data_IF_504897087835
#
_entry.id   IF_504897087835
#
_cell.length_a   1.000
_cell.length_b   1.000
_cell.length_c   1.000
_cell.angle_alpha   90.00
_cell.angle_beta   90.00
_cell.angle_gamma   90.00
#
_symmetry.space_group_name_H-M   'P 1'
#
loop_
_entity.id
_entity.type
_entity.pdbx_description
1 polymer ?
#
# COMPACT_ATOMS: atom_id res chain seq x y z
N UNK A 1 0.14 -4.81 58.01
CA UNK A 1 0.56 -6.06 57.74
C UNK A 1 -0.65 -6.55 56.27
N UNK A 2 -0.28 -7.17 55.48
CA UNK A 2 -1.22 -8.27 54.52
C UNK A 2 -2.34 -7.89 54.65
N UNK A 3 -3.04 -7.81 53.22
CA UNK A 3 -3.41 -8.75 51.92
C UNK A 3 -5.12 -9.27 52.61
N UNK A 4 -5.85 -9.35 51.58
CA UNK A 4 -6.55 -10.50 50.96
C UNK A 4 -7.80 -10.32 49.89
N UNK A 5 -7.63 -10.17 48.79
CA UNK A 5 -8.40 -10.53 47.69
C UNK A 5 -9.88 -11.37 47.90
N UNK A 6 -10.67 -10.61 47.42
CA UNK A 6 -11.68 -11.65 46.86
C UNK A 6 -12.36 -11.90 45.23
N UNK A 7 -12.42 -12.95 44.75
CA UNK A 7 -12.29 -12.71 43.41
C UNK A 7 -14.14 -13.31 43.26
N UNK A 8 -14.42 -12.93 42.45
CA UNK A 8 -16.03 -13.99 41.82
C UNK A 8 -15.94 -13.67 40.65
N UNK A 9 -15.67 -15.45 40.49
CA UNK A 9 -16.18 -15.53 39.43
C UNK A 9 -17.69 -16.33 39.69
N UNK A 10 -18.06 -15.82 38.45
CA UNK A 10 -19.74 -16.71 37.91
C UNK A 10 -19.62 -16.82 36.46
N UNK A 11 -20.02 -17.38 35.64
CA UNK A 11 -20.21 -17.96 34.26
C UNK A 11 -21.67 -18.03 34.60
N UNK A 12 -22.50 -17.43 33.80
CA UNK A 12 -23.65 -17.34 32.96
C UNK A 12 -24.10 -16.76 32.16
N UNK A 13 -24.24 -17.40 31.05
CA UNK A 13 -25.30 -16.69 29.57
C UNK A 13 -26.46 -18.05 29.13
N UNK A 14 -27.29 -17.59 28.22
CA UNK A 14 -27.81 -16.59 27.69
C UNK A 14 -29.64 -16.08 27.66
N UNK A 15 -30.20 -15.39 27.69
CA UNK A 15 -31.49 -15.32 27.53
C UNK A 15 -32.16 -13.83 27.25
N UNK A 16 -32.01 -13.68 25.92
CA UNK A 16 -33.60 -13.65 24.84
C UNK A 16 -34.34 -11.99 25.04
N UNK A 17 -33.74 -10.86 24.10
CA UNK A 17 -34.46 -10.32 23.39
C UNK A 17 -35.72 -9.29 24.32
N UNK A 18 -35.35 -8.16 24.28
CA UNK A 18 -36.74 -6.83 24.22
C UNK A 18 -35.65 -5.60 23.26
N UNK A 19 -35.88 -5.48 21.80
CA UNK A 19 -35.55 -4.55 21.54
C UNK A 19 -35.98 -2.60 21.96
N UNK A 20 -35.07 -2.50 22.06
CA UNK A 20 -35.67 -0.68 22.50
C UNK A 20 -34.34 0.63 22.00
N UNK A 21 -34.77 0.81 20.78
CA UNK A 21 -34.20 1.56 20.09
C UNK A 21 -34.25 3.42 20.65
N UNK A 22 -33.07 3.71 21.43
CA UNK A 22 -33.15 5.04 21.68
C UNK A 22 -31.59 5.50 21.88
N UNK A 23 -30.97 6.16 20.53
CA UNK A 23 -30.61 7.46 20.22
C UNK A 23 -28.91 7.28 20.42
N UNK A 24 -28.39 6.84 18.95
CA UNK A 24 -26.92 6.56 18.92
C UNK A 24 -25.99 7.40 19.61
N UNK A 25 -25.26 7.17 20.26
CA UNK A 25 -24.06 7.86 20.27
C UNK A 25 -23.33 7.80 18.88
N UNK A 26 -22.55 8.79 18.94
CA UNK A 26 -21.75 8.96 17.66
C UNK A 26 -20.33 8.03 18.22
N UNK A 27 -20.01 7.16 17.74
CA UNK A 27 -18.92 6.19 18.05
C UNK A 27 -17.77 7.25 16.85
N UNK A 28 -16.89 7.60 17.95
CA UNK A 28 -15.88 8.62 17.62
C UNK A 28 -14.63 7.85 16.38
N UNK A 29 -15.11 7.85 15.34
CA UNK A 29 -14.05 7.73 14.41
C UNK A 29 -12.72 7.87 14.63
N UNK A 30 -12.08 6.77 14.43
CA UNK A 30 -10.28 7.08 15.08
C UNK A 30 -9.82 7.65 13.91
N UNK A 31 -9.29 8.32 14.19
CA UNK A 31 -8.78 9.61 13.51
C UNK A 31 -7.57 8.04 12.71
N UNK A 32 -7.78 8.28 11.75
CA UNK A 32 -6.60 7.29 10.78
C UNK A 32 -5.33 8.48 11.20
N UNK A 33 -4.29 7.37 11.69
CA UNK A 33 -2.91 7.53 12.16
C UNK A 33 -2.38 8.75 11.55
N UNK A 34 -2.22 9.81 11.40
CA UNK A 34 -0.90 10.38 10.45
C UNK A 34 0.33 9.55 10.24
N UNK A 35 0.01 8.85 9.02
CA UNK A 35 1.31 7.69 8.22
C UNK A 35 2.38 8.64 8.79
N UNK A 36 3.32 7.84 10.23
CA UNK A 36 4.42 8.28 10.26
C UNK A 36 5.53 8.94 9.45
N UNK A 37 6.21 9.68 10.15
CA UNK A 37 7.01 10.40 9.44
C UNK A 37 8.24 9.69 9.10
N UNK A 38 8.52 8.99 7.62
CA UNK A 38 9.65 7.27 7.61
C UNK A 38 10.67 8.80 6.69
N UNK A 39 11.92 8.55 7.53
CA UNK A 39 12.95 9.03 7.07
C UNK A 39 13.42 8.43 5.63
N UNK A 40 13.38 9.74 4.59
CA UNK A 40 14.03 9.75 3.67
C UNK A 40 15.54 9.25 3.84
N UNK A 41 16.16 8.19 2.57
CA UNK A 41 17.65 7.98 2.64
C UNK A 41 18.35 9.13 2.24
N UNK A 42 19.44 9.17 2.66
CA UNK A 42 20.47 10.44 2.24
C UNK A 42 20.11 10.69 0.46
N UNK A 43 20.36 11.73 -0.01
CA UNK A 43 20.37 12.28 -1.32
C UNK A 43 21.35 11.08 -2.34
N UNK A 44 22.53 10.97 -2.09
CA UNK A 44 23.77 10.34 -2.48
C UNK A 44 23.05 8.73 -2.65
N UNK A 45 22.24 7.79 -1.98
CA UNK A 45 22.07 6.60 -1.50
C UNK A 45 20.47 6.54 -2.90
N UNK A 46 19.58 7.43 -2.65
CA UNK A 46 18.94 8.09 -3.98
C UNK A 46 19.52 7.94 -5.62
N UNK A 47 20.35 8.20 -5.45
CA UNK A 47 20.87 8.56 -7.39
C UNK A 47 22.08 7.57 -7.39
N UNK A 48 22.28 6.89 -6.21
CA UNK A 48 23.71 5.75 -6.79
C UNK A 48 23.51 4.74 -7.56
N UNK A 49 23.61 4.08 -8.75
CA UNK A 49 23.06 3.09 -9.38
C UNK A 49 22.11 2.81 -10.50
N UNK A 50 21.48 4.12 -10.24
CA UNK A 50 19.61 4.51 -11.05
C UNK A 50 20.36 5.26 -12.28
N UNK A 51 20.87 4.04 -13.39
CA UNK A 51 20.88 4.32 -14.22
C UNK A 51 20.11 4.31 -15.55
N UNK A 52 18.82 3.15 -15.05
CA UNK A 52 17.67 3.25 -15.73
C UNK A 52 16.67 3.73 -15.19
N UNK A 53 16.27 4.76 -15.06
CA UNK A 53 14.54 5.47 -14.97
C UNK A 53 13.29 5.35 -15.53
N UNK A 54 12.42 4.47 -14.80
CA UNK A 54 10.78 4.97 -15.68
C UNK A 54 10.48 6.00 -15.29
N UNK A 55 9.94 6.51 -16.69
CA UNK A 55 9.81 8.21 -17.07
C UNK A 55 8.34 7.96 -17.60
N UNK A 56 7.20 8.54 -16.97
CA UNK A 56 5.66 8.47 -17.52
C UNK A 56 5.99 9.67 -18.57
N UNK A 57 5.42 9.32 -19.69
CA UNK A 57 5.31 10.47 -20.64
C UNK A 57 4.09 10.50 -21.00
N UNK A 58 3.51 11.71 -21.59
CA UNK A 58 2.06 12.43 -21.72
C UNK A 58 1.85 11.62 -23.01
N UNK A 59 1.75 10.86 -23.85
CA UNK A 59 1.14 10.42 -24.68
C UNK A 59 -0.46 10.13 -24.65
N UNK A 60 -1.00 10.48 -25.97
CA UNK A 60 -2.16 10.33 -26.53
C UNK A 60 -2.17 9.02 -26.44
N UNK A 61 -1.27 8.07 -27.27
CA UNK A 61 -1.96 6.50 -27.33
C UNK A 61 -0.60 6.08 -26.55
N UNK A 62 -0.90 4.82 -25.95
CA UNK A 62 0.25 3.69 -25.58
C UNK A 62 0.73 3.05 -26.38
N UNK A 63 1.91 3.01 -26.01
CA UNK A 63 2.75 2.21 -26.87
C UNK A 63 3.28 0.56 -26.18
N UNK A 64 3.02 -0.37 -27.43
CA UNK A 64 3.45 -1.75 -26.78
C UNK A 64 4.61 -1.51 -25.92
N UNK A 65 4.56 -2.69 -25.10
CA UNK A 65 5.85 -3.34 -24.11
C UNK A 65 7.00 -3.86 -25.34
N UNK A 66 7.72 -3.54 -24.84
CA UNK A 66 9.34 -4.21 -25.74
C UNK A 66 10.17 -5.46 -25.28
N UNK A 67 8.89 -5.85 -23.80
CA UNK A 67 9.40 -7.00 -23.29
C UNK A 67 9.16 -8.43 -23.84
N UNK A 68 10.25 -9.26 -24.00
CA UNK A 68 9.15 -10.50 -24.88
C UNK A 68 8.17 -10.97 -24.58
N UNK A 69 7.79 -10.88 -23.74
CA UNK A 69 7.15 -12.17 -22.55
C UNK A 69 5.34 -11.25 -22.70
N UNK A 70 5.76 -10.10 -22.89
CA UNK A 70 4.42 -8.79 -22.62
C UNK A 70 4.07 -8.51 -24.05
N UNK A 71 3.01 -8.53 -24.45
CA UNK A 71 1.75 -7.94 -24.72
C UNK A 71 1.02 -6.65 -24.79
N UNK A 72 1.12 -6.04 -23.62
CA UNK A 72 0.75 -5.12 -23.20
C UNK A 72 0.88 -3.39 -23.43
N UNK A 73 0.03 -2.80 -23.48
CA UNK A 73 0.58 -1.37 -23.92
C UNK A 73 0.78 -0.73 -22.80
N UNK A 74 2.09 0.33 -22.47
CA UNK A 74 2.42 1.90 -21.60
C UNK A 74 2.47 2.84 -22.02
N UNK A 75 2.56 3.77 -21.34
CA UNK A 75 3.24 4.63 -21.00
C UNK A 75 4.28 5.44 -20.37
N UNK A 76 5.15 4.54 -20.25
CA UNK A 76 6.33 4.28 -19.27
C UNK A 76 7.53 4.16 -20.22
N UNK A 77 8.35 4.76 -20.34
CA UNK A 77 9.89 4.86 -20.89
C UNK A 77 10.90 4.49 -19.97
N UNK A 78 12.01 3.82 -20.50
CA UNK A 78 13.14 4.19 -19.66
C UNK A 78 13.91 5.41 -20.12
N UNK A 79 14.32 6.16 -19.41
CA UNK A 79 15.02 7.28 -19.78
C UNK A 79 16.19 7.13 -20.61
N UNK A 80 17.06 6.42 -20.14
CA UNK A 80 18.41 5.84 -21.63
C UNK A 80 18.29 5.41 -22.28
N UNK A 81 17.39 3.86 -22.50
CA UNK A 81 17.21 3.23 -23.12
C UNK A 81 16.27 3.71 -24.19
N UNK A 82 15.28 4.33 -23.94
CA UNK A 82 13.98 4.60 -24.40
C UNK A 82 13.36 3.89 -24.75
N UNK A 83 13.25 2.61 -24.33
CA UNK A 83 12.19 1.76 -24.51
C UNK A 83 11.08 1.56 -23.77
N UNK A 84 10.05 1.49 -23.91
CA UNK A 84 8.46 1.16 -23.83
C UNK A 84 8.46 -0.30 -22.80
N UNK A 85 8.25 0.16 -21.47
CA UNK A 85 8.06 -1.29 -20.59
C UNK A 85 7.21 -0.88 -19.45
N UNK A 86 6.43 -2.26 -19.12
CA UNK A 86 5.19 -2.12 -18.15
C UNK A 86 5.67 -1.81 -16.99
N UNK A 87 5.35 -0.71 -15.92
CA UNK A 87 5.80 -1.08 -14.53
C UNK A 87 4.26 -1.06 -13.91
N UNK A 88 3.64 -2.71 -13.86
CA UNK A 88 2.41 -2.88 -13.16
C UNK A 88 2.40 -3.57 -11.71
N UNK A 89 0.92 -3.45 -11.25
CA UNK A 89 1.90 -4.54 -9.49
C UNK A 89 1.83 -6.14 -9.99
N UNK A 90 0.68 -6.64 -11.35
CA UNK A 90 1.41 -8.01 -11.60
C UNK A 90 2.42 -8.34 -12.32
N UNK A 91 2.89 -7.29 -12.75
CA UNK A 91 3.99 -7.40 -14.10
C UNK A 91 4.89 -6.40 -13.91
N UNK A 92 6.29 -6.35 -13.76
CA UNK A 92 7.43 -5.62 -13.61
C UNK A 92 7.93 -5.86 -14.76
N UNK A 93 7.64 -5.40 -15.87
CA UNK A 93 8.37 -5.90 -17.40
C UNK A 93 9.87 -4.76 -17.29
N UNK A 94 9.83 -3.82 -16.80
CA UNK A 94 11.00 -2.74 -16.62
C UNK A 94 12.12 -3.25 -15.58
N UNK A 95 11.54 -4.09 -14.18
CA UNK A 95 12.73 -4.92 -13.86
C UNK A 95 12.93 -6.09 -14.35
N UNK A 96 12.24 -6.83 -14.91
CA UNK A 96 12.98 -7.86 -15.85
C UNK A 96 13.69 -7.65 -16.70
N UNK A 97 13.54 -6.50 -17.25
CA UNK A 97 13.78 -6.28 -18.83
C UNK A 97 15.25 -5.49 -17.99
N UNK A 98 16.04 -4.84 -17.16
CA UNK A 98 16.90 -4.35 -16.36
C UNK A 98 17.99 -5.01 -15.43
N UNK A 99 17.13 -5.97 -15.31
CA UNK A 99 18.30 -6.64 -14.07
C UNK A 99 19.70 -7.41 -14.59
#
# INVERSE_FOLDING_TARGET
MRTAQLLIQDKNEPVFDSETDSDGEPRAKRKAGRPGNVSLPLPEKRSQGALHLPQAIDLKDAQRCRNPSCTGKTRIKCAECNVYLCVLKDRNCFYDFHK
#
